data_IF_914038096382
#
_entry.id   IF_914038096382
#
_cell.length_a   1.000
_cell.length_b   1.000
_cell.length_c   1.000
_cell.angle_alpha   90.00
_cell.angle_beta   90.00
_cell.angle_gamma   90.00
#
_symmetry.space_group_name_H-M   'P 1'
#
loop_
_entity.id
_entity.type
_entity.pdbx_description
1 polymer ?
#
# COMPACT_ATOMS: atom_id res chain seq x y z
N UNK A 1 14.72 1.28 69.59
CA UNK A 1 14.55 2.12 68.49
C UNK A 1 13.38 2.95 69.11
N UNK A 2 13.50 4.33 69.12
CA UNK A 2 11.99 4.76 69.53
C UNK A 2 11.47 5.53 68.33
N UNK A 3 10.18 4.94 68.02
CA UNK A 3 9.72 5.80 66.59
C UNK A 3 9.36 7.27 67.23
N UNK A 4 9.90 8.10 67.02
CA UNK A 4 9.56 9.43 67.00
C UNK A 4 8.79 9.57 65.84
N UNK A 5 7.11 10.23 66.36
CA UNK A 5 6.09 10.34 65.28
C UNK A 5 6.62 12.14 64.96
N UNK A 6 6.15 12.25 63.58
CA UNK A 6 6.70 13.32 62.48
C UNK A 6 5.85 14.75 63.37
N UNK A 7 6.74 15.37 63.73
CA UNK A 7 5.97 16.32 64.44
C UNK A 7 5.63 17.96 63.25
N UNK A 8 4.74 17.56 63.19
CA UNK A 8 3.39 18.34 62.68
C UNK A 8 4.10 19.89 63.13
N UNK A 9 4.53 21.18 62.34
CA UNK A 9 4.92 22.23 63.20
C UNK A 9 3.74 23.17 62.45
N UNK A 10 2.92 23.51 63.51
CA UNK A 10 1.42 24.34 62.97
C UNK A 10 2.22 26.03 62.53
N UNK A 11 1.93 26.49 61.13
CA UNK A 11 2.33 27.92 61.00
C UNK A 11 0.97 28.45 61.00
N UNK A 12 0.66 30.36 61.75
CA UNK A 12 -0.19 30.95 61.61
C UNK A 12 -0.06 31.71 60.28
N UNK A 13 -1.07 31.83 59.29
CA UNK A 13 -1.20 32.94 58.50
C UNK A 13 -2.31 33.96 58.50
N UNK A 14 -2.48 35.58 58.83
CA UNK A 14 -3.46 36.23 58.63
C UNK A 14 -3.45 36.35 57.19
N UNK A 15 -4.98 36.40 57.11
CA UNK A 15 -5.63 37.11 56.16
C UNK A 15 -6.70 37.98 55.86
N UNK A 16 -6.78 39.02 55.04
CA UNK A 16 -7.64 40.07 55.39
C UNK A 16 -9.05 39.57 55.20
N UNK A 17 -9.73 40.79 55.27
CA UNK A 17 -11.57 40.37 55.41
C UNK A 17 -11.77 40.31 54.11
N UNK A 18 -11.38 40.87 52.67
CA UNK A 18 -11.85 40.56 51.78
C UNK A 18 -11.67 39.14 51.24
N UNK A 19 -10.08 38.27 51.47
CA UNK A 19 -10.00 36.93 50.68
C UNK A 19 -10.83 35.98 51.94
N UNK A 20 -11.30 36.60 53.62
CA UNK A 20 -11.89 35.71 54.31
C UNK A 20 -13.28 35.35 53.50
N UNK A 21 -13.74 36.52 53.09
CA UNK A 21 -14.98 36.57 52.79
C UNK A 21 -15.10 35.33 51.48
N UNK A 22 -14.22 35.83 50.66
CA UNK A 22 -14.24 34.88 49.29
C UNK A 22 -14.18 33.45 49.76
N UNK A 23 -12.93 32.94 50.65
CA UNK A 23 -12.94 31.96 51.55
C UNK A 23 -14.40 31.34 52.38
N UNK A 24 -15.12 32.25 52.57
CA UNK A 24 -16.10 31.95 53.15
C UNK A 24 -17.53 31.36 52.14
N UNK A 25 -17.07 32.36 50.84
CA UNK A 25 -18.51 31.92 49.83
C UNK A 25 -18.19 30.75 49.55
N UNK A 26 -16.91 30.45 49.06
CA UNK A 26 -16.23 28.80 48.62
C UNK A 26 -16.84 27.77 49.93
N UNK A 27 -16.75 27.70 50.64
CA UNK A 27 -17.48 27.31 52.04
C UNK A 27 -18.66 27.41 52.07
N UNK A 28 -19.32 28.11 51.85
CA UNK A 28 -20.74 27.79 51.54
C UNK A 28 -20.94 27.28 50.53
N UNK A 29 -20.88 27.45 48.90
CA UNK A 29 -20.89 27.39 47.76
C UNK A 29 -20.62 25.65 47.44
N UNK A 30 -19.42 24.98 48.32
CA UNK A 30 -19.33 23.32 48.35
C UNK A 30 -19.41 22.84 49.49
N UNK A 31 -19.81 23.16 50.45
CA UNK A 31 -20.08 23.11 51.97
C UNK A 31 -19.10 22.36 52.75
N UNK A 32 -17.92 22.99 52.46
CA UNK A 32 -16.48 22.92 53.15
C UNK A 32 -16.31 23.57 54.53
N UNK A 33 -15.49 22.97 55.15
CA UNK A 33 -14.83 23.51 56.12
C UNK A 33 -13.85 24.55 55.57
N UNK A 34 -13.37 25.94 56.69
CA UNK A 34 -12.30 26.80 56.37
C UNK A 34 -11.11 25.96 55.98
N UNK A 35 -10.93 25.40 56.75
CA UNK A 35 -9.18 24.08 56.70
C UNK A 35 -8.97 23.33 55.65
N UNK A 36 -10.44 22.62 55.13
CA UNK A 36 -10.49 21.61 54.02
C UNK A 36 -10.29 22.28 52.87
N UNK A 37 -11.15 23.89 52.75
CA UNK A 37 -10.69 24.24 51.03
C UNK A 37 -9.31 24.89 51.18
N UNK A 38 -8.73 25.43 52.09
CA UNK A 38 -7.57 25.79 52.20
C UNK A 38 -6.41 24.62 51.92
N UNK A 39 -6.45 23.12 52.34
CA UNK A 39 -6.06 22.17 51.64
C UNK A 39 -6.24 21.56 50.34
N UNK A 40 -7.54 21.82 50.09
CA UNK A 40 -7.88 21.34 48.99
C UNK A 40 -6.99 22.38 47.49
N UNK A 41 -7.24 23.79 48.00
CA UNK A 41 -6.69 25.22 46.86
C UNK A 41 -5.25 24.68 47.06
N UNK A 42 -4.23 24.09 48.03
CA UNK A 42 -2.95 24.08 47.80
C UNK A 42 -3.08 22.83 46.82
N UNK A 43 -3.52 21.66 47.60
CA UNK A 43 -3.34 20.43 47.13
C UNK A 43 -3.94 20.75 45.29
N UNK A 44 -4.87 21.25 44.84
CA UNK A 44 -5.23 21.61 43.67
C UNK A 44 -3.82 22.31 42.49
N UNK A 45 -3.37 23.40 43.29
CA UNK A 45 -2.47 24.37 42.46
C UNK A 45 -1.36 23.45 42.03
N UNK A 46 -0.86 22.63 43.31
CA UNK A 46 0.44 21.41 42.70
C UNK A 46 -0.07 20.69 42.19
N UNK A 47 -1.32 19.91 42.25
CA UNK A 47 -1.61 18.95 40.75
C UNK A 47 -1.98 19.27 39.51
N UNK A 48 -2.65 20.78 39.90
CA UNK A 48 -2.66 21.63 38.32
C UNK A 48 -1.98 22.22 37.93
N UNK A 49 -0.86 22.22 38.60
CA UNK A 49 0.27 23.32 38.02
C UNK A 49 0.30 24.46 37.44
N UNK A 50 -1.04 25.04 38.46
CA UNK A 50 -1.28 26.37 38.51
C UNK A 50 -0.44 26.96 38.97
N UNK A 51 0.28 28.49 38.06
CA UNK A 51 0.72 29.29 38.78
C UNK A 51 -0.37 30.30 40.00
N UNK A 52 -0.27 30.93 40.66
CA UNK A 52 -1.33 31.41 41.64
C UNK A 52 -0.82 32.82 41.28
N UNK A 53 0.06 33.20 40.80
CA UNK A 53 0.65 34.64 40.74
C UNK A 53 0.13 35.55 38.76
N UNK A 54 0.11 34.12 38.24
CA UNK A 54 -0.36 34.35 36.44
C UNK A 54 -2.10 34.83 36.91
N UNK A 55 -2.03 35.50 36.28
CA UNK A 55 -4.06 35.89 35.69
C UNK A 55 -4.38 34.29 34.81
N UNK A 56 -5.73 33.81 35.93
CA UNK A 56 -5.79 32.67 35.25
C UNK A 56 -6.53 32.60 33.96
N UNK A 57 -5.74 32.43 32.67
CA UNK A 57 -6.00 32.34 31.50
C UNK A 57 -7.70 31.80 31.19
N UNK A 58 -8.47 32.11 30.73
CA UNK A 58 -9.95 31.87 30.66
C UNK A 58 -9.51 30.96 29.94
N UNK A 59 -10.50 29.58 30.10
CA UNK A 59 -10.98 28.43 29.53
C UNK A 59 -10.91 28.93 27.44
N UNK A 60 -12.20 30.01 27.99
CA UNK A 60 -12.89 30.02 26.53
C UNK A 60 -11.62 30.44 25.56
N UNK A 61 -10.42 31.42 25.79
CA UNK A 61 -9.52 31.82 25.48
C UNK A 61 -8.00 30.26 25.04
N UNK A 62 -8.24 29.46 26.25
CA UNK A 62 -7.54 28.37 25.18
C UNK A 62 -8.47 27.44 24.36
N UNK A 63 -9.40 27.72 24.58
CA UNK A 63 -10.19 26.61 23.31
C UNK A 63 -10.02 27.44 22.19
N UNK A 64 -10.35 29.03 21.99
CA UNK A 64 -10.15 29.50 21.12
C UNK A 64 -8.64 29.16 20.31
N UNK A 65 -7.47 29.42 21.15
CA UNK A 65 -6.38 29.07 20.60
C UNK A 65 -6.27 27.71 20.16
N UNK A 66 -7.16 26.45 20.85
CA UNK A 66 -6.87 25.07 20.03
C UNK A 66 -7.73 25.25 18.81
N UNK A 67 -8.47 25.68 18.91
CA UNK A 67 -9.87 25.73 17.58
C UNK A 67 -8.94 26.14 16.16
N UNK A 68 -8.14 27.78 16.76
CA UNK A 68 -7.65 28.16 15.57
C UNK A 68 -6.27 26.89 15.31
N UNK A 69 -5.72 26.53 15.73
CA UNK A 69 -4.71 25.78 15.48
C UNK A 69 -5.53 24.24 14.98
N UNK A 70 -6.37 24.13 15.03
CA UNK A 70 -7.27 22.99 14.34
C UNK A 70 -7.54 23.26 13.24
N UNK A 71 -8.09 24.21 13.06
CA UNK A 71 -8.45 25.14 11.58
C UNK A 71 -7.24 25.08 10.79
N UNK A 72 -6.23 25.97 11.12
CA UNK A 72 -4.56 25.71 10.43
C UNK A 72 -4.58 24.57 10.14
N UNK A 73 -4.65 23.33 10.77
CA UNK A 73 -4.10 21.62 10.89
C UNK A 73 -5.27 21.27 9.64
N UNK A 74 -6.21 21.38 10.18
CA UNK A 74 -7.55 21.20 8.64
C UNK A 74 -7.35 21.74 7.05
N UNK A 75 -6.50 23.30 7.28
CA UNK A 75 -5.63 23.59 5.87
C UNK A 75 -5.01 23.06 5.53
N UNK A 76 -3.24 23.10 5.70
CA UNK A 76 -2.66 22.38 5.93
C UNK A 76 -2.94 20.93 5.24
N UNK A 77 -3.90 20.18 5.51
CA UNK A 77 -4.18 18.80 5.36
C UNK A 77 -4.23 18.75 3.49
N UNK A 78 -6.07 19.58 3.66
CA UNK A 78 -6.25 20.35 2.38
C UNK A 78 -5.49 20.35 1.07
N UNK A 79 -4.72 21.70 2.01
CA UNK A 79 -3.79 22.34 0.90
C UNK A 79 -2.58 21.09 0.54
N UNK A 80 -2.31 20.27 1.01
CA UNK A 80 -0.83 19.22 0.84
C UNK A 80 -2.12 17.98 0.08
N UNK A 81 -3.05 17.63 0.42
CA UNK A 81 -4.09 16.61 -0.38
C UNK A 81 -3.99 17.37 -2.11
N UNK A 82 -4.79 18.64 -2.38
CA UNK A 82 -4.76 18.96 -3.47
C UNK A 82 -3.79 19.64 -4.26
N UNK A 83 -2.27 19.91 -3.77
CA UNK A 83 -1.28 19.82 -4.47
C UNK A 83 -0.20 18.94 -4.62
N UNK A 84 -0.08 18.18 -3.75
CA UNK A 84 0.64 17.01 -3.45
C UNK A 84 -0.26 15.10 -3.50
N UNK A 85 -0.59 15.18 -3.12
CA UNK A 85 -1.40 13.64 -2.96
C UNK A 85 -2.28 13.17 -4.41
N UNK A 86 -2.67 14.17 -4.10
CA UNK A 86 -4.13 14.35 -5.66
C UNK A 86 -3.16 14.07 -6.71
N UNK A 87 -2.19 14.93 -7.09
CA UNK A 87 -1.74 14.93 -8.77
C UNK A 87 -0.93 13.21 -8.36
N UNK A 88 0.05 12.60 -7.20
CA UNK A 88 0.58 11.67 -7.90
C UNK A 88 -0.69 10.98 -7.60
N UNK A 89 -1.68 10.88 -6.88
CA UNK A 89 -2.63 9.34 -7.37
C UNK A 89 -3.23 9.51 -9.19
N UNK A 90 -3.21 10.44 -8.99
CA UNK A 90 -3.62 10.91 -10.77
C UNK A 90 -2.73 10.37 -12.00
N UNK A 91 -1.09 11.01 -11.22
CA UNK A 91 -0.25 10.12 -11.78
C UNK A 91 0.16 8.67 -12.02
N UNK A 92 0.24 8.22 -10.73
CA UNK A 92 0.49 6.71 -10.73
C UNK A 92 -0.95 5.81 -11.28
N UNK A 93 -2.10 5.97 -11.35
CA UNK A 93 -3.19 5.88 -12.00
C UNK A 93 -2.89 5.90 -13.30
N UNK A 94 -2.35 7.36 -14.13
CA UNK A 94 -1.71 7.57 -15.72
C UNK A 94 -0.92 6.37 -16.15
N UNK A 95 0.44 6.00 -15.05
CA UNK A 95 0.61 4.80 -15.15
C UNK A 95 0.74 3.49 -15.41
N UNK A 96 -0.12 3.31 -14.49
CA UNK A 96 -1.33 1.71 -14.32
C UNK A 96 -1.41 1.61 -15.93
N UNK A 97 -2.52 2.25 -16.68
CA UNK A 97 -2.99 3.01 -17.79
C UNK A 97 -2.08 2.46 -18.75
N UNK A 98 -1.17 3.27 -18.41
CA UNK A 98 -0.01 3.11 -19.66
C UNK A 98 0.73 1.41 -19.69
N UNK A 99 0.53 1.14 -18.28
CA UNK A 99 1.47 -0.51 -18.59
C UNK A 99 0.53 -1.08 -18.67
N UNK A 100 -0.74 -1.15 -18.37
CA UNK A 100 -1.86 -2.47 -19.34
C UNK A 100 -2.23 -2.31 -20.90
N UNK A 101 -1.90 -0.75 -21.10
CA UNK A 101 -2.25 -0.97 -22.45
C UNK A 101 -0.80 -1.52 -23.07
N UNK A 102 0.02 -0.79 -23.12
CA UNK A 102 1.63 -1.64 -23.31
C UNK A 102 1.53 -3.43 -23.75
N UNK A 103 1.29 -3.51 -22.24
CA UNK A 103 0.93 -5.18 -21.87
C UNK A 103 0.40 -5.65 -22.89
N UNK A 104 -0.98 -5.21 -23.42
CA UNK A 104 -2.06 -5.51 -24.01
C UNK A 104 -1.86 -5.64 -25.31
N UNK A 105 -1.13 -4.19 -26.23
CA UNK A 105 -0.19 -4.57 -27.37
C UNK A 105 0.83 -5.51 -27.48
N UNK A 106 1.49 -5.68 -26.42
CA UNK A 106 3.16 -6.67 -26.78
C UNK A 106 2.01 -8.00 -26.83
N UNK A 107 1.09 -8.32 -25.75
CA UNK A 107 0.67 -10.13 -26.01
C UNK A 107 -0.36 -10.15 -27.13
N UNK A 108 -0.80 -9.35 -27.86
CA UNK A 108 -1.40 -9.11 -28.75
C UNK A 108 -0.32 -9.22 -30.15
N UNK A 109 0.84 -8.89 -30.13
CA UNK A 109 1.98 -8.70 -30.96
C UNK A 109 2.86 -10.40 -31.09
N UNK A 110 2.82 -10.65 -29.34
CA UNK A 110 3.04 -12.18 -29.71
C UNK A 110 2.48 -13.10 -29.95
N UNK A 111 1.22 -12.76 -29.77
CA UNK A 111 0.35 -13.83 -30.25
C UNK A 111 0.36 -13.79 -31.86
N UNK A 112 0.32 -12.84 -32.44
CA UNK A 112 0.42 -12.54 -33.66
C UNK A 112 1.61 -13.21 -34.37
N UNK A 113 2.93 -12.95 -34.07
CA UNK A 113 4.53 -13.96 -34.05
C UNK A 113 4.23 -15.16 -34.05
N UNK A 114 3.37 -16.05 -32.87
CA UNK A 114 3.38 -17.28 -32.78
C UNK A 114 2.56 -17.86 -33.58
N UNK A 115 1.58 -17.41 -34.32
CA UNK A 115 0.32 -18.12 -35.06
C UNK A 115 1.49 -17.93 -36.42
N UNK A 116 1.67 -16.76 -36.85
CA UNK A 116 2.51 -16.27 -37.63
C UNK A 116 3.62 -17.78 -38.21
N UNK A 117 4.16 -17.41 -37.32
CA UNK A 117 5.40 -18.87 -36.80
C UNK A 117 4.53 -20.18 -37.16
N UNK A 118 3.91 -20.27 -36.75
CA UNK A 118 3.00 -21.92 -37.13
C UNK A 118 2.29 -22.38 -37.90
N UNK A 119 1.65 -21.31 -38.73
CA UNK A 119 1.16 -21.31 -40.29
C UNK A 119 2.56 -21.57 -41.53
N UNK A 120 3.64 -20.98 -40.94
CA UNK A 120 4.91 -20.65 -41.70
C UNK A 120 5.43 -22.33 -41.17
N UNK A 121 5.45 -23.01 -40.28
CA UNK A 121 5.79 -24.03 -39.82
C UNK A 121 5.06 -25.16 -40.70
N UNK A 122 3.70 -25.27 -40.78
CA UNK A 122 2.71 -25.89 -41.29
C UNK A 122 2.80 -25.72 -42.95
N UNK A 123 3.18 -24.85 -43.16
CA UNK A 123 3.29 -24.62 -44.72
C UNK A 123 4.71 -25.42 -44.96
N UNK A 124 5.57 -25.19 -44.66
CA UNK A 124 7.07 -26.16 -44.64
C UNK A 124 6.50 -27.49 -44.92
N UNK A 125 6.00 -27.95 -43.90
CA UNK A 125 5.56 -29.98 -43.53
C UNK A 125 4.89 -30.11 -44.53
N UNK A 126 3.90 -29.36 -45.27
CA UNK A 126 2.71 -29.38 -46.65
C UNK A 126 3.96 -29.99 -47.54
N UNK A 127 4.73 -28.73 -47.87
CA UNK A 127 5.70 -28.62 -49.13
C UNK A 127 6.40 -30.35 -48.94
N UNK A 128 6.99 -30.83 -47.80
CA UNK A 128 7.71 -31.62 -47.37
C UNK A 128 7.25 -32.94 -47.69
N UNK A 129 6.02 -32.70 -47.11
CA UNK A 129 5.00 -33.93 -47.60
C UNK A 129 5.09 -34.27 -49.35
N UNK A 130 4.51 -33.38 -49.74
CA UNK A 130 4.51 -33.02 -51.54
C UNK A 130 5.39 -33.54 -51.91
N UNK A 131 6.85 -33.16 -51.45
CA UNK A 131 8.10 -33.49 -51.72
C UNK A 131 8.60 -35.19 -51.80
N UNK A 132 8.14 -35.57 -50.32
CA UNK A 132 8.57 -37.00 -50.21
C UNK A 132 7.57 -37.80 -51.09
N UNK A 133 6.14 -37.56 -51.43
CA UNK A 133 5.16 -37.97 -52.47
C UNK A 133 5.65 -38.20 -53.44
N UNK A 134 6.30 -37.04 -53.74
CA UNK A 134 7.20 -37.34 -55.52
C UNK A 134 8.24 -38.33 -55.55
N UNK A 135 8.87 -38.46 -54.62
CA UNK A 135 10.15 -39.29 -54.38
C UNK A 135 9.57 -40.55 -54.07
N UNK A 136 8.82 -40.85 -53.46
CA UNK A 136 7.99 -42.26 -53.14
C UNK A 136 7.44 -42.68 -54.67
N UNK A 137 7.06 -41.74 -55.49
CA UNK A 137 6.75 -41.96 -56.55
C UNK A 137 7.78 -42.75 -58.02
N UNK A 138 8.67 -41.56 -57.96
CA UNK A 138 10.08 -41.73 -58.50
C UNK A 138 10.68 -43.36 -57.71
N UNK A 139 10.84 -43.49 -56.74
CA UNK A 139 11.37 -44.66 -56.02
C UNK A 139 10.62 -46.14 -57.02
N UNK A 140 9.40 -45.89 -56.53
CA UNK A 140 8.39 -47.23 -57.30
C UNK A 140 8.65 -47.42 -58.68
N UNK A 141 8.21 -46.23 -59.38
CA UNK A 141 8.86 -46.46 -61.21
C UNK A 141 10.25 -46.90 -61.39
N UNK A 142 11.34 -46.80 -60.42
CA UNK A 142 12.55 -47.25 -60.86
C UNK A 142 12.46 -48.42 -60.44
N UNK A 143 11.59 -49.16 -59.11
CA UNK A 143 11.68 -50.31 -58.54
C UNK A 143 10.85 -51.12 -59.56
N UNK A 144 10.05 -50.83 -60.29
CA UNK A 144 9.65 -51.44 -61.73
C UNK A 144 10.09 -51.91 -62.60
N UNK A 145 11.12 -50.96 -62.78
CA UNK A 145 12.05 -50.81 -63.99
C UNK A 145 13.09 -52.07 -63.89
N UNK A 146 13.38 -52.29 -62.38
CA UNK A 146 14.75 -53.10 -62.47
C UNK A 146 13.65 -54.59 -62.24
N UNK A 147 12.64 -54.67 -61.35
CA UNK A 147 12.30 -55.77 -61.84
C UNK A 147 11.89 -56.17 -63.10
N UNK A 148 11.71 -55.54 -64.04
CA UNK A 148 12.05 -56.24 -65.43
C UNK A 148 13.16 -56.20 -66.26
N UNK A 149 14.17 -55.70 -65.69
CA UNK A 149 15.56 -55.67 -65.94
C UNK A 149 15.95 -57.06 -65.06
N UNK A 150 15.42 -57.58 -64.50
CA UNK A 150 16.35 -58.80 -62.98
C UNK A 150 15.16 -59.85 -64.44
N UNK A 151 13.76 -59.93 -64.51
CA UNK A 151 13.58 -60.66 -65.35
C UNK A 151 13.76 -61.03 -66.62
N UNK A 152 14.40 -59.87 -67.62
CA UNK A 152 15.19 -59.91 -68.57
C UNK A 152 16.64 -60.52 -68.65
N UNK A 153 17.07 -60.64 -67.02
CA UNK A 153 18.77 -61.23 -67.16
C UNK A 153 18.11 -62.46 -66.72
N UNK A 154 17.27 -62.69 -66.16
CA UNK A 154 17.16 -64.13 -65.93
C UNK A 154 16.68 -64.83 -67.18
N UNK A 155 15.94 -64.29 -67.53
CA UNK A 155 15.49 -64.99 -69.30
C UNK A 155 16.38 -65.45 -69.87
N UNK A 156 17.60 -64.44 -70.09
CA UNK A 156 18.66 -64.26 -70.94
C UNK A 156 19.61 -65.59 -70.42
N UNK A 157 19.95 -65.40 -69.10
CA UNK A 157 20.77 -66.90 -68.52
C UNK A 157 20.31 -67.95 -68.42
N UNK A 158 18.70 -68.19 -68.23
CA UNK A 158 18.26 -69.52 -69.02
C UNK A 158 18.68 -70.06 -70.51
N UNK A 159 18.42 -68.85 -71.19
CA UNK A 159 19.02 -69.17 -72.76
C UNK A 159 20.26 -70.02 -72.81
N UNK A 160 21.36 -68.88 -71.82
CA UNK A 160 22.63 -69.63 -72.08
C UNK A 160 22.99 -70.61 -72.01
N UNK A 161 21.87 -71.00 -70.68
CA UNK A 161 22.53 -72.49 -69.60
C UNK A 161 21.57 -73.35 -70.36
N UNK A 162 20.94 -73.29 -71.66
CA UNK A 162 20.34 -74.42 -72.20
C UNK A 162 21.10 -75.06 -73.34
#
# INVERSE_FOLDING_TARGET
MKDEAPKIIYTTVSIDKETGRLVEKICKRYSLKKSEVVKLAFLYLDKAHINPADAPESVKSELAKINKRQDDIIRFIRHYEEEQLNPMIRTSHSIAVKFDTAVGILTEKVNLEINTSKDNLVNVLKKLDEHFGKIAVVINNQSASLDKLSATIDNHSRTINS
#
